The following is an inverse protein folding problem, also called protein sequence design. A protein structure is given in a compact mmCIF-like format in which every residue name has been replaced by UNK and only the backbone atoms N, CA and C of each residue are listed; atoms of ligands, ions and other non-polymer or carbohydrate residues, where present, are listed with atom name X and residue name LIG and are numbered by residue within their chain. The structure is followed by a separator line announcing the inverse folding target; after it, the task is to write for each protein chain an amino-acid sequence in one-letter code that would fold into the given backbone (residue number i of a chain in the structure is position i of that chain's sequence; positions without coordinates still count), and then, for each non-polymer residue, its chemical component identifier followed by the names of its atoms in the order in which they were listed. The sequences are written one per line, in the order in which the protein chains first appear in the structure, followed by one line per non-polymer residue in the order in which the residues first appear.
data_IF_490664956215
#
_entry.id   IF_490664956215
#
_cell.length_a   1.000
_cell.length_b   1.000
_cell.length_c   1.000
_cell.angle_alpha   90.00
_cell.angle_beta   90.00
_cell.angle_gamma   90.00
#
_symmetry.space_group_name_H-M   'P 1'
#
loop_
_entity.id
_entity.type
_entity.pdbx_description
1 polymer ?
#
# COMPACT_ATOMS: atom_id res chain seq x y z
N UNK A 1 -15.89 1.28 45.90
CA UNK A 1 -15.81 0.77 44.91
C UNK A 1 -17.21 1.58 43.94
N UNK A 2 -16.42 2.08 42.40
CA UNK A 2 -17.08 2.59 41.55
C UNK A 2 -16.24 2.89 40.53
N UNK A 3 -16.32 2.12 39.56
CA UNK A 3 -15.36 2.04 38.04
C UNK A 3 -16.50 2.30 36.95
N UNK A 4 -16.07 3.48 37.22
CA UNK A 4 -16.82 4.69 35.95
C UNK A 4 -16.26 3.56 34.44
N UNK A 5 -16.94 2.82 33.52
CA UNK A 5 -16.74 2.33 32.63
C UNK A 5 -17.26 3.72 31.82
N UNK A 6 -16.12 4.67 31.44
CA UNK A 6 -16.30 5.45 30.09
C UNK A 6 -16.19 4.69 28.78
N UNK A 7 -16.95 5.01 27.68
CA UNK A 7 -16.99 4.14 26.63
C UNK A 7 -15.69 5.10 25.94
N UNK A 8 -14.46 4.81 25.69
CA UNK A 8 -13.36 5.74 25.21
C UNK A 8 -13.82 6.19 23.80
N UNK A 9 -14.21 7.24 24.22
CA UNK A 9 -14.46 7.95 22.87
C UNK A 9 -12.95 7.48 22.07
N UNK A 10 -13.45 7.48 20.66
CA UNK A 10 -12.75 7.25 19.33
C UNK A 10 -12.36 8.62 18.80
N UNK A 11 -11.46 9.69 19.20
CA UNK A 11 -11.28 10.74 18.69
C UNK A 11 -10.90 10.35 17.51
N UNK A 12 -11.73 11.32 16.73
CA UNK A 12 -11.43 11.21 15.12
C UNK A 12 -10.30 11.69 14.83
N UNK A 13 -9.13 11.01 14.83
CA UNK A 13 -7.87 11.45 13.99
C UNK A 13 -7.03 10.73 13.34
N UNK A 14 -7.76 10.73 11.94
CA UNK A 14 -6.82 10.28 10.73
C UNK A 14 -7.10 8.79 10.02
N UNK A 15 -8.56 8.57 10.24
CA UNK A 15 -9.41 7.51 8.75
C UNK A 15 -9.72 8.43 7.57
N UNK A 16 -8.76 9.81 7.50
CA UNK A 16 -8.74 10.53 6.19
C UNK A 16 -8.19 9.59 5.50
N UNK A 17 -9.05 9.37 4.17
CA UNK A 17 -8.93 8.71 2.94
C UNK A 17 -8.17 10.10 1.87
N UNK A 18 -7.25 10.19 1.87
CA UNK A 18 -6.21 11.45 1.28
C UNK A 18 -6.29 11.14 0.11
N UNK A 19 -7.10 11.38 -0.90
CA UNK A 19 -6.78 10.80 -2.29
C UNK A 19 -5.57 11.41 -2.79
N UNK A 20 -4.79 10.33 -3.49
CA UNK A 20 -3.48 11.11 -4.09
C UNK A 20 -3.87 10.76 -6.17
N UNK A 21 -4.20 12.00 -6.34
CA UNK A 21 -4.68 12.23 -7.52
C UNK A 21 -2.96 11.69 -8.60
N UNK A 22 -3.61 10.04 -8.54
CA UNK A 22 -2.66 9.55 -10.16
C UNK A 22 -2.99 9.80 -11.29
N UNK A 23 -2.59 10.39 -12.26
CA UNK A 23 -2.65 11.37 -13.50
C UNK A 23 -3.59 10.03 -15.12
N UNK A 24 -4.21 9.33 -14.19
CA UNK A 24 -5.42 8.41 -15.03
C UNK A 24 -6.57 7.92 -13.92
N UNK A 25 -6.98 8.81 -12.94
CA UNK A 25 -7.82 8.38 -12.22
C UNK A 25 -7.79 7.79 -10.99
N UNK A 26 -6.16 7.19 -10.52
CA UNK A 26 -6.12 6.30 -9.66
C UNK A 26 -6.07 6.97 -8.34
N UNK A 27 -6.45 6.39 -7.76
CA UNK A 27 -6.42 7.00 -6.70
C UNK A 27 -6.13 5.75 -5.38
N UNK A 28 -4.79 6.46 -4.94
CA UNK A 28 -3.73 5.43 -3.86
C UNK A 28 -4.52 6.17 -2.68
N UNK A 29 -4.77 5.48 -1.97
CA UNK A 29 -5.86 5.80 -0.58
C UNK A 29 -4.32 5.04 0.33
N UNK A 30 -4.28 6.22 1.21
CA UNK A 30 -3.50 6.37 2.42
C UNK A 30 -4.42 5.76 3.79
N UNK A 31 -4.35 5.04 4.35
CA UNK A 31 -4.86 4.69 6.05
C UNK A 31 -4.12 4.31 7.00
N UNK A 32 -4.26 4.67 7.84
CA UNK A 32 -3.27 5.13 9.12
C UNK A 32 -1.98 5.73 9.31
N UNK A 33 -2.09 6.23 10.34
CA UNK A 33 -0.75 7.46 10.62
C UNK A 33 -0.03 7.75 9.26
N UNK A 34 -1.13 7.70 8.09
CA UNK A 34 -0.05 7.91 6.60
C UNK A 34 0.20 6.79 5.70
N UNK A 35 0.13 5.45 6.30
CA UNK A 35 1.18 4.59 5.10
C UNK A 35 -0.07 4.11 3.76
N UNK A 36 0.24 3.19 3.62
CA UNK A 36 -0.11 3.30 1.75
C UNK A 36 -0.53 1.87 1.92
N UNK A 37 -2.10 1.72 2.44
CA UNK A 37 -2.40 0.38 2.15
C UNK A 37 -4.07 0.12 1.29
N UNK A 38 -4.05 -0.83 0.95
CA UNK A 38 -5.09 -0.73 0.18
C UNK A 38 -5.94 -2.39 0.82
N UNK A 39 -7.53 -2.55 0.36
CA UNK A 39 -8.07 -3.84 0.57
C UNK A 39 -7.75 -3.93 -0.96
N UNK A 40 -8.25 -6.04 -0.48
CA UNK A 40 -8.51 -6.59 -2.09
C UNK A 40 -9.19 -5.87 -3.13
N UNK A 41 -10.65 -5.13 -2.78
CA UNK A 41 -11.36 -4.36 -3.51
C UNK A 41 -11.04 -3.06 -4.15
N UNK A 42 -10.02 -2.26 -3.31
CA UNK A 42 -9.15 -1.07 -4.01
C UNK A 42 -8.19 -2.13 -4.97
N UNK A 43 -7.42 -2.80 -4.90
CA UNK A 43 -6.55 -3.64 -5.83
C UNK A 43 -6.85 -3.90 -7.15
N UNK A 44 -8.39 -4.71 -7.04
CA UNK A 44 -8.79 -4.88 -8.25
C UNK A 44 -9.23 -3.42 -9.22
N UNK A 45 -9.66 -2.50 -8.66
CA UNK A 45 -9.67 -1.77 -9.16
C UNK A 45 -8.85 -0.79 -9.77
N UNK A 46 -7.91 -0.60 -8.58
CA UNK A 46 -6.38 -0.33 -9.30
C UNK A 46 -5.63 -1.01 -10.11
N UNK A 47 -5.86 -1.77 -10.37
CA UNK A 47 -4.88 -3.03 -11.09
C UNK A 47 -5.45 -3.09 -12.33
N UNK A 48 -7.46 -2.19 -12.61
CA UNK A 48 -7.73 -2.65 -13.50
C UNK A 48 -8.08 -4.42 -13.70
N UNK A 49 -7.87 -5.63 -13.31
CA UNK A 49 -7.49 -6.63 -13.23
C UNK A 49 -9.42 -7.45 -12.61
N UNK A 50 -9.57 -8.52 -13.16
CA UNK A 50 -10.38 -9.41 -12.51
C UNK A 50 -10.26 -9.92 -10.78
N UNK A 51 -11.02 -9.77 -10.04
CA UNK A 51 -10.77 -10.49 -8.84
C UNK A 51 -10.32 -11.98 -9.17
N UNK A 52 -10.27 -12.60 -9.61
CA UNK A 52 -9.63 -14.51 -9.92
C UNK A 52 -8.45 -14.38 -10.02
N UNK A 53 -8.10 -13.29 -11.03
CA UNK A 53 -6.71 -12.88 -11.30
C UNK A 53 -6.27 -12.42 -10.55
N UNK A 54 -6.34 -11.34 -9.40
CA UNK A 54 -5.42 -10.51 -8.43
C UNK A 54 -5.23 -11.72 -7.08
N UNK A 55 -6.43 -11.94 -6.69
CA UNK A 55 -6.16 -13.53 -5.79
C UNK A 55 -5.59 -14.36 -5.81
N UNK A 56 -5.43 -15.24 -7.38
CA UNK A 56 -4.01 -16.00 -7.79
C UNK A 56 -2.80 -15.72 -7.19
N UNK A 57 -2.67 -14.48 -7.73
CA UNK A 57 -1.19 -13.83 -7.98
C UNK A 57 -0.93 -13.17 -6.17
N UNK A 58 -1.96 -12.85 -5.50
CA UNK A 58 -1.78 -12.60 -4.15
C UNK A 58 -1.61 -13.68 -2.88
N UNK A 59 -2.06 -14.61 -3.29
CA UNK A 59 -2.16 -15.96 -2.85
C UNK A 59 -1.00 -16.85 -3.51
N UNK A 60 -0.19 -16.08 -4.14
CA UNK A 60 1.40 -16.75 -4.69
C UNK A 60 2.06 -16.16 -3.95
N UNK A 61 2.12 -14.44 -3.51
CA UNK A 61 2.72 -13.96 -3.06
C UNK A 61 2.61 -14.38 -1.85
N UNK A 62 1.33 -14.79 -1.02
CA UNK A 62 1.54 -14.62 0.35
C UNK A 62 2.48 -16.95 0.49
N UNK A 63 2.09 -16.86 -0.13
CA UNK A 63 2.49 -18.77 -0.18
C UNK A 63 4.17 -18.71 -0.62
N UNK A 64 4.52 -18.13 -1.55
CA UNK A 64 5.94 -18.04 -1.77
C UNK A 64 6.94 -17.27 -1.32
N UNK A 65 6.35 -16.05 -0.75
CA UNK A 65 7.07 -15.07 0.01
C UNK A 65 8.14 -15.33 0.90
N UNK A 66 9.48 -14.65 1.15
CA UNK A 66 10.31 -14.88 2.02
C UNK A 66 9.85 -13.52 3.05
N UNK A 67 8.95 -13.00 2.67
CA UNK A 67 8.56 -11.53 3.59
C UNK A 67 8.04 -11.98 4.72
N UNK A 68 8.91 -11.18 5.68
CA UNK A 68 8.42 -11.42 7.11
C UNK A 68 6.56 -11.03 7.49
N UNK A 69 6.46 -12.16 8.36
CA UNK A 69 5.49 -11.93 9.18
C UNK A 69 4.76 -10.35 9.33
N UNK A 70 5.27 -9.38 9.47
CA UNK A 70 4.75 -8.09 9.72
C UNK A 70 4.79 -7.56 8.46
N UNK A 71 5.66 -8.02 7.26
CA UNK A 71 5.46 -6.91 5.83
C UNK A 71 4.14 -7.48 5.07
N UNK A 72 3.60 -8.73 5.57
CA UNK A 72 2.84 -8.99 5.02
C UNK A 72 1.35 -8.78 5.11
N UNK A 73 1.18 -8.14 6.17
CA UNK A 73 -0.37 -6.91 6.84
C UNK A 73 -0.14 -5.56 7.28
N UNK A 74 -1.11 -5.12 6.83
CA UNK A 74 -1.32 -3.50 7.48
C UNK A 74 -2.10 -3.51 8.21
N UNK A 75 -2.48 -4.82 8.88
CA UNK A 75 -3.32 -4.78 9.56
C UNK A 75 -4.84 -5.19 8.78
N UNK A 76 -6.07 -5.05 9.68
CA UNK A 76 -6.90 -5.02 9.12
C UNK A 76 -8.24 -3.69 9.25
N UNK A 77 -8.97 -3.85 7.94
CA UNK A 77 -10.16 -2.43 7.83
C UNK A 77 -11.81 -2.99 8.22
N UNK A 78 -12.66 -2.52 9.44
CA UNK A 78 -13.55 -2.59 9.62
C UNK A 78 -14.95 -2.43 8.32
N UNK A 79 -15.33 -3.64 7.96
CA UNK A 79 -16.28 -3.53 6.82
C UNK A 79 -18.00 -3.20 7.70
N UNK A 80 -18.49 -2.57 7.15
CA UNK A 80 -19.50 -2.50 7.20
C UNK A 80 -20.42 -2.55 6.67
N UNK A 81 -21.74 -3.24 6.69
CA UNK A 81 -22.60 -3.46 6.02
C UNK A 81 -23.95 -2.93 6.39
N UNK A 82 -25.26 -2.31 5.65
CA UNK A 82 -25.89 -1.81 6.22
C UNK A 82 -25.98 -1.27 8.24
N UNK A 83 -24.82 -0.92 8.12
CA UNK A 83 -24.61 -0.35 9.59
C UNK A 83 -23.79 -0.81 10.94
N UNK A 84 -23.91 -2.30 10.09
CA UNK A 84 -23.30 -3.27 11.09
C UNK A 84 -21.98 -3.62 10.84
N UNK A 85 -21.03 -3.80 11.47
CA UNK A 85 -20.01 -4.75 11.86
C UNK A 85 -19.92 -5.62 11.26
N UNK A 86 -19.72 -6.10 9.87
CA UNK A 86 -19.73 -7.48 9.14
C UNK A 86 -18.32 -8.49 9.21
N UNK A 87 -16.84 -7.52 9.90
CA UNK A 87 -16.02 -8.32 9.73
C UNK A 87 -15.05 -7.54 9.43
N UNK A 88 -13.56 -7.58 9.39
CA UNK A 88 -12.31 -7.17 8.93
C UNK A 88 -11.74 -7.45 7.46
N UNK A 89 -11.93 -6.74 7.11
CA UNK A 89 -10.45 -6.54 5.55
C UNK A 89 -9.41 -6.72 5.59
N UNK A 90 -8.62 -7.41 5.10
CA UNK A 90 -6.86 -7.08 5.14
C UNK A 90 -6.54 -6.07 4.12
N UNK A 91 -5.73 -5.35 5.48
CA UNK A 91 -5.28 -4.60 4.16
C UNK A 91 -3.68 -4.68 3.80
N UNK A 92 -3.27 -4.52 2.33
CA UNK A 92 -2.45 -4.97 1.51
C UNK A 92 -0.88 -3.75 1.50
N UNK A 93 0.12 -3.77 2.42
CA UNK A 93 1.12 -2.44 2.64
C UNK A 93 1.31 -2.45 0.73
N UNK A 94 2.15 -1.41 0.66
CA UNK A 94 3.12 -0.73 -0.33
C UNK A 94 3.69 -1.92 -0.98
N UNK A 95 4.31 -3.09 -0.31
CA UNK A 95 5.54 -4.10 -0.34
C UNK A 95 4.65 -4.90 -1.37
N UNK A 96 3.23 -4.92 -0.65
CA UNK A 96 2.34 -6.11 -1.46
C UNK A 96 1.85 -5.47 -2.87
N UNK A 97 1.75 -4.68 -2.66
CA UNK A 97 1.39 -3.36 -4.00
C UNK A 97 2.23 -3.20 -5.19
N UNK A 98 3.26 -3.03 -4.61
CA UNK A 98 4.84 -3.61 -6.02
C UNK A 98 4.74 -4.40 -6.44
N UNK A 99 4.61 -5.32 -5.34
CA UNK A 99 4.96 -7.11 -5.69
C UNK A 99 3.98 -7.24 -6.76
N UNK A 100 2.92 -7.06 -6.05
CA UNK A 100 1.10 -7.74 -7.20
C UNK A 100 1.75 -6.77 -8.95
N UNK A 101 2.19 -5.74 -8.78
CA UNK A 101 2.16 -4.75 -10.09
C UNK A 101 3.75 -5.93 -10.82
N UNK A 102 4.74 -6.49 -10.05
CA UNK A 102 5.57 -7.15 -11.61
C UNK A 102 4.91 -8.95 -11.73
N UNK A 103 3.51 -9.33 -10.68
CA UNK A 103 2.94 -10.52 -11.15
C UNK A 103 1.65 -10.27 -12.23
N UNK A 104 0.95 -8.76 -12.18
CA UNK A 104 0.21 -8.49 -13.25
C UNK A 104 0.22 -8.20 -14.43
N UNK A 105 0.16 -9.04 -15.82
CA UNK A 105 -0.57 -8.07 -16.63
C UNK A 105 -1.36 -7.55 -16.82
N UNK A 106 -1.17 -6.04 -16.51
CA UNK A 106 -2.34 -5.05 -16.82
C UNK A 106 -1.49 -3.75 -16.88
N UNK A 107 -2.40 -2.63 -17.94
CA UNK A 107 -1.85 -1.37 -18.34
C UNK A 107 -1.34 -0.55 -16.77
N UNK A 108 -2.19 -0.86 -15.89
CA UNK A 108 -2.36 0.02 -14.65
C UNK A 108 -1.08 -0.31 -13.89
N UNK A 109 -0.40 -1.73 -13.99
CA UNK A 109 0.39 -2.29 -13.39
C UNK A 109 1.82 -1.99 -14.25
N UNK A 110 1.69 -1.57 -14.82
CA UNK A 110 3.09 -0.97 -15.87
C UNK A 110 2.86 0.45 -15.88
N UNK A 111 1.79 1.07 -15.79
CA UNK A 111 1.86 2.87 -15.41
C UNK A 111 2.46 2.67 -14.29
N UNK A 112 1.91 1.55 -13.18
CA UNK A 112 2.51 1.59 -11.63
C UNK A 112 4.18 1.90 -11.73
N UNK A 113 4.54 0.60 -12.01
CA UNK A 113 5.84 0.26 -12.46
C UNK A 113 6.61 1.56 -12.98
N UNK A 114 6.18 2.29 -14.23
CA UNK A 114 7.11 3.33 -14.35
C UNK A 114 7.11 4.88 -13.52
N UNK A 115 6.07 4.79 -12.88
CA UNK A 115 5.89 5.80 -11.79
C UNK A 115 6.88 5.73 -10.96
N UNK A 116 7.54 4.20 -9.87
CA UNK A 116 7.73 3.83 -8.99
C UNK A 116 9.29 3.95 -9.40
N UNK A 117 9.78 3.49 -10.55
CA UNK A 117 11.11 3.45 -11.24
C UNK A 117 10.96 5.40 -11.32
N UNK A 118 10.32 5.88 -12.11
CA UNK A 118 10.63 7.53 -12.20
C UNK A 118 11.14 8.21 -10.80
N UNK A 119 10.19 8.21 -9.44
CA UNK A 119 10.33 8.58 -8.38
C UNK A 119 11.60 8.33 -7.51
N UNK A 120 11.97 7.21 -7.84
CA UNK A 120 13.38 6.47 -7.16
C UNK A 120 14.27 7.35 -7.73
N UNK A 121 14.02 7.07 -9.22
CA UNK A 121 15.38 8.19 -10.08
C UNK A 121 15.55 9.11 -9.99
N UNK A 122 14.21 9.90 -9.68
CA UNK A 122 14.50 11.59 -9.79
C UNK A 122 14.65 11.56 -7.90
N UNK A 123 14.59 11.08 -6.81
CA UNK A 123 15.07 10.88 -5.23
C UNK A 123 16.52 10.88 -5.59
N UNK A 124 17.05 9.84 -6.30
CA UNK A 124 18.48 9.33 -6.87
C UNK A 124 18.99 10.45 -7.16
N UNK A 125 18.92 11.07 -8.34
CA UNK A 125 19.13 12.55 -8.70
C UNK A 125 18.94 13.62 -7.83
N UNK A 126 18.91 13.50 -6.82
CA UNK A 126 18.48 14.94 -5.89
C UNK A 126 19.50 14.53 -4.82
N UNK A 127 19.61 13.42 -4.52
CA UNK A 127 20.85 13.06 -3.73
C UNK A 127 22.37 13.15 -4.68
N UNK A 128 22.86 14.41 -4.31
CA UNK A 128 23.91 14.44 -4.74
C UNK A 128 24.75 13.45 -4.45
N UNK A 129 25.17 12.80 -5.41
CA UNK A 129 26.24 11.22 -5.39
C UNK A 129 27.66 11.97 -4.74
N UNK A 130 28.18 11.33 -2.99
CA UNK A 130 28.87 12.01 -2.75
C UNK A 130 30.31 11.41 -3.18
N UNK A 131 30.67 11.56 -4.64
CA UNK A 131 32.11 11.28 -5.38
C UNK A 131 32.81 11.09 -3.93
N UNK A 132 33.35 10.71 -3.57
CA UNK A 132 35.17 10.98 -3.04
C UNK A 132 36.22 9.99 -4.09
N UNK A 133 36.15 11.88 -5.22
CA UNK A 133 37.18 12.03 -5.66
C UNK A 133 38.88 11.80 -4.46
N UNK A 134 39.19 10.43 -5.02
CA UNK A 134 40.41 10.26 -3.91
C UNK A 134 41.67 11.51 -4.81
N UNK A 135 42.49 12.41 -4.08
CA UNK A 135 43.55 13.21 -5.18
C UNK A 135 44.64 11.86 -5.18
N UNK A 136 44.84 11.46 -5.88
CA UNK A 136 46.24 11.23 -6.46
C UNK A 136 46.98 12.02 -6.87
N UNK A 137 47.98 12.72 -6.14
CA UNK A 137 48.64 13.81 -6.34
C UNK A 137 50.03 12.66 -5.54
N UNK A 138 50.70 11.97 -6.16
CA UNK A 138 52.10 11.86 -5.54
C UNK A 138 53.13 12.67 -6.39
#
# INVERSE_FOLDING_TARGET
MNTSHKPRTMTSTDNHRSCFDWGSNMQVIRKRNGEIAMTKSELVRFFGVTWRKLNYRLQTIMKSSNLHPDERCAGEEPVFINGQLKGYAPLYPLSIIIALSFLLSSTEAYLFRKYISRKLQTEAAIVTPIFLLGNTKN
#
